data_IF_766253198378
#
_entry.id   IF_766253198378
#
_cell.length_a   1.000
_cell.length_b   1.000
_cell.length_c   1.000
_cell.angle_alpha   90.00
_cell.angle_beta   90.00
_cell.angle_gamma   90.00
#
_symmetry.space_group_name_H-M   'P 1'
#
loop_
_entity.id
_entity.type
_entity.pdbx_description
1 polymer ?
#
# COMPACT_ATOMS: atom_id res chain seq x y z
N UNK A 1 26.64 -13.77 -10.73
CA UNK A 1 24.79 -13.28 -10.90
C UNK A 1 24.51 -12.71 -8.99
N UNK A 2 24.77 -13.72 -8.35
CA UNK A 2 24.62 -13.61 -6.95
C UNK A 2 25.12 -12.26 -6.53
N UNK A 3 26.16 -11.57 -6.19
CA UNK A 3 26.89 -10.80 -5.74
C UNK A 3 26.68 -9.69 -6.28
N UNK A 4 26.41 -9.10 -7.58
CA UNK A 4 25.25 -8.27 -8.33
C UNK A 4 24.07 -8.08 -7.56
N UNK A 5 23.25 -8.93 -7.26
CA UNK A 5 22.26 -9.01 -6.76
C UNK A 5 22.41 -8.29 -5.44
N UNK A 6 22.94 -8.79 -4.57
CA UNK A 6 23.06 -8.67 -3.21
C UNK A 6 23.69 -6.93 -3.07
N UNK A 7 24.23 -6.36 -3.94
CA UNK A 7 25.24 -5.51 -4.09
C UNK A 7 23.83 -4.20 -4.33
N UNK A 8 23.24 -4.59 -5.52
CA UNK A 8 22.02 -3.49 -6.17
C UNK A 8 20.89 -3.49 -5.07
N UNK A 9 20.81 -4.84 -4.72
CA UNK A 9 19.52 -4.98 -3.51
C UNK A 9 19.72 -4.49 -2.17
N UNK A 10 21.01 -4.52 -1.80
CA UNK A 10 21.48 -3.68 -0.38
C UNK A 10 21.24 -1.87 -0.55
N UNK A 11 22.28 -1.60 -1.65
CA UNK A 11 22.37 -0.31 -1.94
C UNK A 11 21.09 0.60 -1.90
N UNK A 12 19.82 0.08 -3.15
CA UNK A 12 18.77 0.54 -2.94
C UNK A 12 18.20 0.40 -1.30
N UNK A 13 18.68 -0.30 -0.82
CA UNK A 13 18.06 -0.71 0.71
C UNK A 13 18.26 0.42 1.34
N UNK A 14 19.37 0.63 1.52
CA UNK A 14 20.12 1.67 2.47
C UNK A 14 19.71 3.46 1.58
N UNK A 15 19.56 3.72 0.64
CA UNK A 15 18.53 4.62 -0.23
C UNK A 15 17.51 5.08 -0.12
N UNK A 16 16.35 3.93 0.01
CA UNK A 16 15.15 3.52 0.44
C UNK A 16 15.29 4.29 1.71
N UNK A 17 15.45 3.41 2.42
CA UNK A 17 15.06 3.64 4.10
C UNK A 17 16.28 5.37 4.54
N UNK A 18 16.55 5.51 4.14
CA UNK A 18 17.17 6.75 3.94
C UNK A 18 16.27 8.39 3.65
N UNK A 19 15.35 7.91 2.39
CA UNK A 19 14.58 8.92 1.91
C UNK A 19 13.43 8.74 2.58
N UNK A 20 13.09 7.23 2.71
CA UNK A 20 11.13 7.29 3.13
C UNK A 20 11.06 7.73 4.93
N UNK A 21 12.34 7.56 5.64
CA UNK A 21 12.75 8.27 6.87
C UNK A 21 12.13 10.00 6.74
N UNK A 22 13.11 10.75 5.55
CA UNK A 22 13.05 11.88 5.55
C UNK A 22 12.16 12.29 5.24
N UNK A 23 10.60 11.75 3.98
CA UNK A 23 9.77 11.46 3.61
C UNK A 23 8.55 11.58 4.88
N UNK A 24 8.37 10.97 5.45
CA UNK A 24 7.67 10.27 6.91
C UNK A 24 7.88 11.58 7.74
N UNK A 25 9.34 12.07 8.38
CA UNK A 25 9.29 13.00 8.86
C UNK A 25 9.21 14.73 8.40
N UNK A 26 9.25 14.95 7.17
CA UNK A 26 8.51 15.73 6.25
C UNK A 26 6.86 15.60 6.39
N UNK A 27 6.26 14.75 5.84
CA UNK A 27 4.85 14.69 6.11
C UNK A 27 4.69 14.72 7.36
N UNK A 28 4.68 14.51 8.42
CA UNK A 28 4.59 14.73 9.87
C UNK A 28 4.92 16.11 10.27
N UNK A 29 6.07 16.34 9.72
CA UNK A 29 6.21 18.21 10.22
C UNK A 29 5.38 18.76 9.76
N UNK A 30 4.94 18.81 8.25
CA UNK A 30 3.47 19.65 7.95
C UNK A 30 2.11 19.13 8.22
N UNK A 31 1.93 17.88 8.77
CA UNK A 31 0.54 17.93 9.65
C UNK A 31 0.90 18.72 10.89
N UNK A 32 1.70 18.42 11.62
CA UNK A 32 1.62 19.40 12.45
C UNK A 32 1.73 20.97 12.51
N UNK A 33 2.03 21.67 11.52
CA UNK A 33 1.37 22.81 11.34
C UNK A 33 0.15 23.42 11.56
N UNK A 34 -1.09 22.81 11.25
CA UNK A 34 -2.05 22.74 11.59
C UNK A 34 -2.49 23.40 12.89
N UNK A 35 -3.58 23.76 13.02
CA UNK A 35 -4.49 23.87 14.45
C UNK A 35 -4.79 22.71 15.18
N UNK A 36 -5.07 22.61 16.41
CA UNK A 36 -5.35 21.80 17.83
C UNK A 36 -6.69 21.43 16.71
N UNK A 37 -7.59 20.68 16.93
CA UNK A 37 -8.53 20.22 17.44
C UNK A 37 -9.03 20.24 18.52
N UNK A 38 -10.64 20.71 18.62
CA UNK A 38 -11.34 20.30 19.78
C UNK A 38 -10.96 19.39 20.76
N UNK A 39 -10.93 19.69 21.99
CA UNK A 39 -9.91 18.19 23.03
C UNK A 39 -11.39 17.23 22.94
N UNK A 40 -11.10 16.03 22.72
CA UNK A 40 -11.52 14.72 22.73
C UNK A 40 -12.53 14.32 21.30
N UNK A 41 -12.30 15.64 20.31
CA UNK A 41 -13.39 15.36 19.24
C UNK A 41 -12.65 13.83 18.47
N UNK A 42 -11.56 13.62 18.62
CA UNK A 42 -10.73 12.89 17.25
C UNK A 42 -10.21 11.79 18.05
N UNK A 43 -9.85 11.79 19.46
CA UNK A 43 -9.49 10.76 20.37
C UNK A 43 -10.18 9.81 21.71
N UNK A 44 -11.77 10.66 21.10
CA UNK A 44 -13.04 10.06 22.10
C UNK A 44 -12.93 8.72 22.19
N UNK A 45 -13.06 7.48 23.10
CA UNK A 45 -13.51 6.13 22.51
C UNK A 45 -12.64 5.22 21.87
N UNK A 46 -10.98 5.27 22.31
CA UNK A 46 -10.39 4.69 21.67
C UNK A 46 -10.35 3.09 21.29
N UNK A 47 -11.56 2.75 21.48
CA UNK A 47 -11.67 0.72 21.49
C UNK A 47 -12.49 1.11 20.51
N UNK A 48 -13.69 1.77 20.64
CA UNK A 48 -14.70 2.09 19.19
C UNK A 48 -13.39 2.73 17.94
N UNK A 49 -13.12 3.38 17.88
CA UNK A 49 -12.08 3.81 16.92
C UNK A 49 -11.16 2.76 15.99
N UNK A 50 -10.63 1.80 17.04
CA UNK A 50 -9.98 0.63 16.55
C UNK A 50 -10.73 0.06 16.31
N UNK A 51 -11.78 -0.69 16.56
CA UNK A 51 -12.62 -1.34 15.96
C UNK A 51 -12.97 -0.80 14.85
N UNK A 52 -13.17 0.30 14.63
CA UNK A 52 -13.65 1.03 13.30
C UNK A 52 -12.65 1.11 12.54
N UNK A 53 -11.24 1.60 12.77
CA UNK A 53 -9.65 0.80 11.80
C UNK A 53 -10.16 -0.24 11.22
N UNK A 54 -10.47 -1.21 12.13
CA UNK A 54 -10.08 -3.11 11.50
C UNK A 54 -10.75 -3.39 10.78
N UNK A 55 -12.27 -2.71 10.77
CA UNK A 55 -13.74 -3.28 9.96
C UNK A 55 -13.48 -2.79 8.76
N UNK A 56 -13.49 -1.39 8.79
CA UNK A 56 -13.04 -0.67 7.47
C UNK A 56 -11.96 -0.62 6.56
N UNK A 57 -10.83 -1.19 7.91
CA UNK A 57 -9.36 -1.61 6.74
C UNK A 57 -9.66 -2.82 6.43
N UNK A 58 -9.92 -3.99 6.88
CA UNK A 58 -10.15 -5.43 6.51
C UNK A 58 -10.87 -5.73 5.80
N UNK A 59 -12.55 -4.88 6.57
CA UNK A 59 -13.42 -5.15 5.32
C UNK A 59 -13.47 -4.03 4.23
N UNK A 60 -13.09 -3.77 3.81
CA UNK A 60 -12.52 -2.22 3.05
C UNK A 60 -14.38 -1.70 2.55
N UNK A 61 -14.64 -1.70 3.45
CA UNK A 61 -16.52 -1.46 3.76
C UNK A 61 -17.02 -0.11 2.85
N UNK A 62 -16.16 0.97 2.48
CA UNK A 62 -16.25 1.77 1.92
C UNK A 62 -16.10 1.27 0.34
N UNK A 63 -14.82 0.71 0.07
CA UNK A 63 -14.45 0.44 -1.50
C UNK A 63 -15.42 -0.53 -1.91
N UNK A 64 -15.45 -1.35 -1.34
CA UNK A 64 -16.10 -2.67 -1.58
C UNK A 64 -17.61 -2.51 -1.75
N UNK A 65 -18.57 -0.99 -2.03
CA UNK A 65 -19.56 -0.52 -2.55
C UNK A 65 -19.10 -0.59 -4.21
N UNK A 66 -17.84 -0.23 -4.67
CA UNK A 66 -17.87 0.10 -6.12
C UNK A 66 -17.68 -1.76 -6.84
N UNK A 67 -18.36 -2.63 -6.32
CA UNK A 67 -18.45 -3.94 -6.62
C UNK A 67 -16.52 -4.67 -7.17
N UNK A 68 -16.62 -4.91 -8.55
CA UNK A 68 -15.21 -5.30 -9.07
C UNK A 68 -14.38 -4.54 -8.91
N UNK A 69 -14.50 -3.09 -8.58
CA UNK A 69 -13.10 -2.84 -8.51
C UNK A 69 -12.81 -2.68 -7.17
N UNK A 70 -13.72 -2.36 -5.75
CA UNK A 70 -13.72 -2.93 -4.54
C UNK A 70 -12.50 -4.25 -4.12
N UNK A 71 -13.89 -5.52 -4.89
CA UNK A 71 -12.70 -6.39 -5.05
C UNK A 71 -11.58 -6.69 -5.11
N UNK A 72 -11.29 -5.87 -6.24
CA UNK A 72 -10.27 -6.33 -7.26
C UNK A 72 -9.00 -5.39 -6.06
N UNK A 73 -9.35 -3.80 -5.83
CA UNK A 73 -8.27 -3.71 -4.89
C UNK A 73 -8.30 -4.18 -3.52
N UNK A 74 -8.91 -4.59 -3.30
CA UNK A 74 -8.93 -5.72 -1.80
C UNK A 74 -7.93 -6.47 -1.77
N UNK A 75 -7.67 -7.33 -3.24
CA UNK A 75 -6.49 -8.03 -3.05
C UNK A 75 -5.12 -7.31 -2.88
N UNK A 76 -5.40 -6.63 -4.01
CA UNK A 76 -3.90 -5.69 -4.11
C UNK A 76 -3.59 -4.87 -3.19
N UNK A 77 -4.42 -4.72 -1.92
CA UNK A 77 -4.14 -4.33 -0.66
C UNK A 77 -3.58 -5.27 0.23
N UNK A 78 -4.28 -6.49 -0.07
CA UNK A 78 -3.92 -7.41 1.25
C UNK A 78 -2.87 -8.42 0.13
N UNK A 79 -2.45 -8.29 -0.90
CA UNK A 79 -1.10 -8.42 -1.43
C UNK A 79 0.15 -7.84 -0.96
N UNK A 80 -0.49 -6.07 -0.97
CA UNK A 80 0.70 -5.36 0.05
C UNK A 80 1.05 -5.73 1.62
N UNK A 81 0.46 -5.66 2.05
CA UNK A 81 0.30 -6.41 3.67
C UNK A 81 1.14 -7.74 3.52
N UNK A 82 1.04 -8.32 2.32
CA UNK A 82 1.65 -9.92 2.22
C UNK A 82 3.31 -9.47 1.96
N UNK A 83 3.53 -8.36 0.83
CA UNK A 83 5.05 -8.39 0.93
C UNK A 83 5.76 -8.40 1.85
N UNK A 84 5.62 -7.91 3.40
CA UNK A 84 7.04 -7.71 3.88
C UNK A 84 7.66 -9.33 4.20
N UNK A 85 6.62 -9.90 4.83
CA UNK A 85 7.63 -11.81 4.96
C UNK A 85 8.09 -12.45 3.61
N UNK A 86 7.07 -11.86 2.45
CA UNK A 86 7.99 -12.26 1.04
C UNK A 86 8.75 -11.88 0.98
N UNK A 87 9.07 -10.36 0.88
CA UNK A 87 10.32 -9.29 1.01
C UNK A 87 11.47 -9.95 1.48
N UNK A 88 11.74 -10.46 2.94
CA UNK A 88 12.32 -10.97 3.92
C UNK A 88 12.38 -12.46 2.83
N UNK A 89 11.99 -13.43 2.55
CA UNK A 89 12.33 -14.21 2.15
C UNK A 89 13.10 -13.95 1.09
N UNK A 90 13.03 -13.20 -0.07
CA UNK A 90 14.07 -12.48 -1.38
C UNK A 90 15.38 -12.10 -0.70
N UNK A 91 14.92 -11.50 0.19
CA UNK A 91 16.59 -11.56 0.99
C UNK A 91 17.05 -12.57 1.45
N UNK A 92 16.65 -13.19 1.86
CA UNK A 92 17.49 -14.67 1.80
C UNK A 92 17.53 -15.17 1.05
N UNK A 93 16.77 -15.40 0.05
CA UNK A 93 17.20 -15.76 -1.06
C UNK A 93 18.47 -15.74 -2.20
N UNK A 94 18.92 -13.86 -1.74
CA UNK A 94 20.14 -13.45 -2.06
C UNK A 94 21.52 -14.37 -2.26
N UNK A 95 21.42 -14.43 -0.45
CA UNK A 95 22.49 -15.16 0.07
C UNK A 95 22.23 -17.10 -0.30
N UNK A 96 21.55 -17.44 -0.27
CA UNK A 96 21.04 -19.01 -0.33
C UNK A 96 19.89 -19.32 -1.30
N UNK A 97 20.01 -19.59 -2.37
CA UNK A 97 18.77 -19.41 -3.27
C UNK A 97 17.67 -19.93 -2.67
N UNK A 98 17.70 -21.62 -1.77
CA UNK A 98 16.43 -22.70 -1.16
C UNK A 98 16.20 -21.92 -0.23
N UNK A 99 16.52 -20.69 0.26
CA UNK A 99 15.65 -20.12 1.81
C UNK A 99 14.83 -19.90 1.50
N UNK A 100 13.93 -19.98 2.77
CA UNK A 100 12.52 -20.24 3.14
C UNK A 100 12.62 -19.24 4.36
N UNK A 101 11.33 -18.65 5.01
CA UNK A 101 11.25 -17.98 6.26
C UNK A 101 11.18 -19.42 7.38
N UNK A 102 12.19 -18.92 8.56
CA UNK A 102 12.58 -19.78 9.60
C UNK A 102 11.05 -19.97 10.10
N UNK A 103 10.65 -20.99 10.49
CA UNK A 103 9.49 -21.30 11.21
C UNK A 103 8.09 -21.61 10.50
N UNK A 104 8.02 -20.15 9.43
CA UNK A 104 6.66 -20.37 9.06
C UNK A 104 6.73 -20.17 7.17
N UNK A 105 8.13 -20.70 6.91
CA UNK A 105 8.47 -20.57 5.30
C UNK A 105 7.95 -22.26 4.54
N UNK A 106 7.70 -23.17 5.49
CA UNK A 106 7.02 -24.18 5.38
C UNK A 106 6.08 -24.69 5.87
N UNK A 107 5.40 -23.87 6.58
CA UNK A 107 3.49 -24.09 7.11
C UNK A 107 2.84 -24.09 5.98
N UNK A 108 2.36 -25.31 5.48
CA UNK A 108 1.25 -24.90 4.38
C UNK A 108 0.33 -24.16 4.35
N UNK A 109 -0.12 -23.83 5.22
CA UNK A 109 -1.34 -22.39 5.38
C UNK A 109 -0.89 -21.60 4.93
N UNK A 110 0.71 -20.99 5.73
CA UNK A 110 0.91 -19.72 5.37
C UNK A 110 1.75 -19.67 3.26
N UNK A 111 2.30 -21.04 3.09
CA UNK A 111 2.33 -21.18 1.84
C UNK A 111 1.16 -21.01 0.96
N UNK A 112 -0.16 -21.51 1.32
CA UNK A 112 -1.29 -21.49 0.10
C UNK A 112 -1.45 -20.18 -0.01
N UNK A 113 -1.81 -19.56 0.99
CA UNK A 113 -1.99 -17.91 1.72
C UNK A 113 -1.17 -17.20 0.61
N UNK A 114 0.04 -17.39 0.35
CA UNK A 114 1.44 -16.92 -0.58
C UNK A 114 0.87 -17.23 -2.40
N UNK A 115 0.71 -18.38 -2.26
CA UNK A 115 0.05 -18.71 -3.48
C UNK A 115 -1.24 -18.28 -3.70
N UNK A 116 -2.52 -18.39 -3.03
CA UNK A 116 -3.70 -17.27 -3.05
C UNK A 116 -3.41 -15.92 -3.58
N UNK A 117 -2.68 -14.95 -2.80
CA UNK A 117 -2.55 -13.70 -2.62
C UNK A 117 -1.96 -13.62 -3.68
N UNK A 118 -0.78 -13.79 -4.10
CA UNK A 118 -0.10 -13.64 -5.16
C UNK A 118 -1.13 -13.80 -6.29
N UNK A 119 -1.43 -14.83 -6.34
CA UNK A 119 -2.46 -14.93 -7.78
C UNK A 119 -3.40 -13.95 -7.77
N UNK A 120 -3.86 -13.24 -6.97
CA UNK A 120 -5.02 -12.68 -6.79
C UNK A 120 -4.37 -11.37 -6.55
N UNK A 121 -3.93 -10.89 -6.31
CA UNK A 121 -2.95 -9.49 -6.79
C UNK A 121 -2.61 -9.07 -8.40
N UNK A 122 -2.25 -10.56 -8.83
CA UNK A 122 -2.05 -9.95 -10.12
C UNK A 122 -3.63 -9.87 -11.30
N UNK A 123 -4.00 -11.01 -10.47
CA UNK A 123 -5.47 -10.89 -11.40
C UNK A 123 -6.36 -9.30 -11.44
N UNK A 124 -6.01 -8.96 -9.84
CA UNK A 124 -6.46 -8.09 -9.18
C UNK A 124 -6.26 -6.33 -9.74
N UNK A 125 -4.44 -6.55 -9.98
CA UNK A 125 -4.10 -5.53 -10.63
C UNK A 125 -4.49 -5.40 -12.20
N UNK A 126 -4.56 -6.63 -12.67
CA UNK A 126 -4.60 -6.33 -14.48
C UNK A 126 -6.23 -5.96 -14.13
N UNK A 127 -7.17 -6.35 -13.64
CA UNK A 127 -8.16 -5.74 -13.81
C UNK A 127 -8.34 -4.54 -13.79
N UNK A 128 -7.48 -3.83 -12.51
CA UNK A 128 -7.86 -2.14 -12.49
C UNK A 128 -6.95 -1.48 -13.72
N UNK A 129 -5.93 -2.35 -14.20
CA UNK A 129 -5.58 -1.66 -15.29
C UNK A 129 -6.84 -1.51 -16.31
N UNK A 130 -7.28 -2.47 -16.84
CA UNK A 130 -8.33 -3.03 -17.61
C UNK A 130 -9.17 -1.57 -17.97
N UNK A 131 -9.84 -1.59 -16.40
CA UNK A 131 -10.75 -0.93 -16.17
C UNK A 131 -10.08 0.51 -16.40
N UNK A 132 -8.98 0.86 -15.86
CA UNK A 132 -8.08 2.08 -16.11
C UNK A 132 -8.47 2.39 -17.66
N UNK A 133 -8.04 1.79 -18.44
CA UNK A 133 -7.92 2.04 -19.80
C UNK A 133 -9.16 1.77 -20.74
N UNK A 134 -9.98 1.31 -20.16
CA UNK A 134 -11.52 1.13 -20.60
C UNK A 134 -12.30 2.64 -20.59
N UNK A 135 -11.74 3.34 -19.14
CA UNK A 135 -12.25 4.86 -18.55
C UNK A 135 -11.78 5.99 -18.48
N UNK A 136 -10.27 5.62 -19.77
CA UNK A 136 -9.73 6.98 -20.38
C UNK A 136 -10.01 8.13 -20.70
N UNK A 137 -9.58 9.47 -20.27
CA UNK A 137 -10.27 10.73 -20.77
C UNK A 137 -10.59 10.47 -21.90
N UNK A 138 -9.24 10.27 -22.73
CA UNK A 138 -9.39 10.11 -24.69
C UNK A 138 -10.57 9.07 -25.05
N UNK A 139 -11.46 8.24 -24.24
CA UNK A 139 -12.49 8.02 -24.66
C UNK A 139 -13.30 8.27 -23.96
N UNK A 140 -14.08 8.04 -22.82
CA UNK A 140 -14.97 9.00 -21.98
C UNK A 140 -14.96 10.16 -21.85
N UNK A 141 -14.02 11.29 -22.58
CA UNK A 141 -14.07 12.53 -22.21
C UNK A 141 -14.15 13.10 -20.92
N UNK A 142 -15.05 13.97 -20.74
CA UNK A 142 -14.85 14.94 -19.35
C UNK A 142 -15.84 13.84 -18.84
N UNK A 143 -16.59 13.07 -18.84
CA UNK A 143 -17.06 11.64 -17.98
C UNK A 143 -16.70 10.93 -17.18
N UNK A 144 -15.21 10.55 -17.72
CA UNK A 144 -13.99 9.90 -17.13
C UNK A 144 -13.69 10.75 -15.58
N UNK A 145 -13.46 9.67 -15.29
CA UNK A 145 -13.33 9.72 -13.40
C UNK A 145 -11.70 10.03 -13.17
N UNK A 146 -11.02 9.68 -14.21
CA UNK A 146 -9.48 10.44 -14.62
C UNK A 146 -9.25 11.71 -14.88
N UNK A 147 -10.33 12.05 -15.17
CA UNK A 147 -10.04 13.48 -16.10
C UNK A 147 -9.19 14.36 -14.88
N UNK A 148 -7.91 15.04 -15.19
CA UNK A 148 -7.14 15.91 -14.66
C UNK A 148 -6.46 15.50 -13.62
N UNK A 149 -6.48 13.86 -13.76
CA UNK A 149 -5.13 13.21 -12.71
C UNK A 149 -3.91 13.28 -13.42
N UNK A 150 -3.01 13.22 -11.74
CA UNK A 150 -1.79 12.80 -12.62
C UNK A 150 -0.98 11.32 -12.69
N UNK A 151 -1.68 11.03 -14.30
CA UNK A 151 -1.84 9.59 -14.64
C UNK A 151 -0.58 8.52 -14.58
N UNK A 152 0.20 9.13 -14.62
CA UNK A 152 1.90 8.74 -14.66
C UNK A 152 1.90 8.03 -12.97
N UNK A 153 1.54 8.56 -12.13
CA UNK A 153 1.66 8.33 -11.01
C UNK A 153 0.69 6.61 -10.83
N UNK A 154 -0.49 6.98 -11.21
CA UNK A 154 -0.79 5.64 -11.39
C UNK A 154 -0.84 4.53 -12.35
N UNK A 155 -0.12 4.68 -13.34
CA UNK A 155 0.48 3.56 -13.94
C UNK A 155 1.70 2.92 -13.33
N UNK A 156 2.64 4.41 -12.63
CA UNK A 156 4.11 3.68 -12.08
C UNK A 156 3.83 2.43 -11.12
N UNK A 157 2.34 3.07 -9.69
CA UNK A 157 2.19 1.91 -9.06
C UNK A 157 1.64 0.74 -9.45
N UNK A 158 0.86 1.09 -10.43
CA UNK A 158 -0.27 0.03 -11.53
C UNK A 158 1.55 -1.25 -11.85
N UNK A 159 2.39 -0.89 -12.83
CA UNK A 159 3.17 -1.61 -12.82
C UNK A 159 4.31 -2.27 -11.82
N UNK A 160 4.48 -1.21 -10.63
CA UNK A 160 5.02 -2.35 -9.49
C UNK A 160 4.76 -3.02 -9.10
N UNK A 161 3.53 -2.91 -8.85
CA UNK A 161 2.27 -3.89 -8.09
C UNK A 161 2.58 -5.41 -9.29
N UNK A 162 2.24 -5.08 -10.45
CA UNK A 162 2.56 -6.34 -11.25
C UNK A 162 3.61 -7.08 -11.62
N UNK A 163 4.52 -6.18 -11.39
CA UNK A 163 5.85 -6.58 -11.59
C UNK A 163 5.76 -7.44 -10.29
N UNK A 164 5.79 -7.18 -8.79
CA UNK A 164 5.95 -7.82 -7.80
C UNK A 164 5.01 -9.48 -7.46
N UNK A 165 3.71 -8.99 -8.21
CA UNK A 165 3.11 -10.23 -7.79
C UNK A 165 3.80 -10.71 -9.06
N UNK A 166 4.03 -11.14 -10.01
CA UNK A 166 4.67 -11.73 -11.13
C UNK A 166 6.16 -12.45 -10.17
N UNK A 167 6.91 -11.72 -9.72
CA UNK A 167 8.29 -11.97 -9.45
C UNK A 167 8.09 -13.34 -7.92
N UNK A 168 6.52 -13.05 -7.35
CA UNK A 168 6.21 -13.83 -6.68
C UNK A 168 6.01 -15.05 -7.07
N UNK A 169 5.33 -15.20 -7.94
CA UNK A 169 4.97 -16.60 -8.91
C UNK A 169 5.98 -16.88 -9.00
N UNK A 170 6.68 -16.39 -10.03
CA UNK A 170 8.07 -16.71 -10.12
C UNK A 170 9.03 -17.36 -9.73
N UNK A 171 9.63 -16.82 -8.42
CA UNK A 171 10.00 -17.42 -7.33
C UNK A 171 9.73 -18.84 -6.32
N UNK A 172 8.38 -18.68 -6.66
CA UNK A 172 7.69 -19.95 -5.72
C UNK A 172 7.24 -21.24 -6.76
N UNK A 173 7.29 -20.98 -8.41
CA UNK A 173 7.99 -22.06 -9.30
C UNK A 173 9.32 -22.16 -9.33
N UNK A 174 10.39 -21.16 -8.71
CA UNK A 174 11.41 -21.58 -8.73
C UNK A 174 11.74 -22.22 -7.68
N UNK A 175 11.14 -22.06 -6.69
CA UNK A 175 10.96 -22.61 -5.30
C UNK A 175 11.29 -24.23 -5.00
N UNK A 176 9.62 -24.32 -6.09
CA UNK A 176 9.14 -26.20 -5.83
C UNK A 176 10.45 -26.71 -6.86
N UNK A 177 11.29 -25.75 -7.71
CA UNK A 177 11.69 -26.32 -8.96
C UNK A 177 12.93 -27.14 -8.02
N UNK A 178 13.94 -26.11 -7.10
CA UNK A 178 14.89 -26.30 -6.20
C UNK A 178 14.74 -27.27 -5.19
N UNK A 179 13.79 -27.25 -4.86
CA UNK A 179 13.26 -28.40 -3.65
C UNK A 179 13.14 -29.46 -4.02
N UNK A 180 12.72 -29.78 -5.40
CA UNK A 180 12.78 -31.07 -5.81
C UNK A 180 11.48 -31.61 -5.86
N UNK A 181 10.30 -30.46 -5.90
CA UNK A 181 8.75 -31.13 -6.05
C UNK A 181 8.34 -31.79 -6.99
N UNK A 182 8.45 -32.92 -7.25
CA UNK A 182 8.26 -34.12 -8.69
C UNK A 182 7.11 -34.49 -9.17
N UNK A 183 5.63 -34.33 -7.97
CA UNK A 183 4.39 -33.99 -7.68
C UNK A 183 3.54 -33.26 -7.94
N UNK A 184 2.41 -32.70 -8.17
CA UNK A 184 1.34 -32.05 -7.50
C UNK A 184 1.33 -31.73 -6.05
N UNK A 185 1.92 -30.68 -4.95
CA UNK A 185 1.87 -29.93 -4.29
C UNK A 185 0.80 -29.15 -4.12
N UNK A 186 -0.43 -28.83 -2.54
CA UNK A 186 -0.84 -27.92 -2.21
C UNK A 186 -0.01 -26.47 -1.89
N UNK A 187 1.23 -26.46 -1.51
CA UNK A 187 2.00 -25.72 -1.28
C UNK A 187 2.38 -24.69 -2.58
N UNK A 188 2.19 -25.45 -3.83
CA UNK A 188 2.15 -24.82 -4.87
C UNK A 188 1.00 -24.94 -5.84
N UNK A 189 -0.28 -24.56 -5.42
CA UNK A 189 -1.16 -25.08 -6.01
C UNK A 189 -1.49 -24.02 -7.44
N UNK A 190 -0.72 -23.05 -7.14
CA UNK A 190 -0.78 -21.78 -8.26
C UNK A 190 0.20 -21.69 -9.06
N UNK A 191 1.07 -21.94 -8.73
CA UNK A 191 2.55 -21.97 -9.03
C UNK A 191 3.24 -23.00 -9.69
N UNK A 192 2.69 -24.59 -9.89
CA UNK A 192 2.90 -25.73 -9.86
C UNK A 192 2.91 -26.13 -11.80
N UNK A 193 2.37 -24.85 -12.32
CA UNK A 193 2.78 -25.32 -13.85
C UNK A 193 4.38 -24.06 -13.95
N UNK A 194 4.61 -23.53 -12.92
CA UNK A 194 6.05 -22.76 -13.19
C UNK A 194 6.75 -23.89 -12.91
N UNK A 195 6.52 -24.36 -11.52
CA UNK A 195 7.39 -25.68 -11.03
C UNK A 195 8.03 -26.77 -12.05
N UNK A 196 6.98 -27.25 -12.88
CA UNK A 196 7.07 -27.98 -14.02
C UNK A 196 7.50 -27.06 -15.37
N UNK A 197 7.47 -26.22 -15.51
CA UNK A 197 8.25 -25.27 -16.60
C UNK A 197 9.74 -25.23 -16.37
N UNK A 198 10.21 -24.97 -14.87
CA UNK A 198 11.42 -24.95 -14.57
C UNK A 198 12.08 -26.57 -14.20
N UNK A 199 10.96 -27.63 -14.49
CA UNK A 199 12.02 -28.77 -13.88
C UNK A 199 12.80 -29.03 -15.03
N UNK A 200 13.94 -29.82 -14.78
CA UNK A 200 15.13 -30.36 -15.12
C UNK A 200 16.49 -29.35 -15.55
N UNK A 201 15.68 -27.92 -14.92
CA UNK A 201 17.19 -27.07 -14.90
C UNK A 201 18.20 -27.81 -14.37
N UNK A 202 19.52 -27.37 -14.23
CA UNK A 202 20.45 -27.32 -13.85
C UNK A 202 20.04 -26.45 -12.42
N UNK A 203 20.74 -26.99 -11.29
CA UNK A 203 21.10 -26.20 -10.09
C UNK A 203 21.53 -24.98 -10.09
N UNK A 204 22.72 -24.59 -10.93
CA UNK A 204 23.41 -23.55 -11.40
C UNK A 204 22.14 -22.29 -12.06
N UNK A 205 21.77 -23.47 -12.70
CA UNK A 205 20.72 -21.89 -13.47
C UNK A 205 19.34 -21.67 -12.31
N UNK A 206 18.82 -23.32 -11.71
CA UNK A 206 17.84 -22.12 -10.77
C UNK A 206 18.71 -21.45 -9.41
N UNK A 207 19.49 -21.25 -9.20
CA UNK A 207 20.34 -20.79 -8.48
C UNK A 207 20.50 -19.20 -8.86
N UNK A 208 20.76 -19.33 -10.21
CA UNK A 208 21.03 -18.08 -10.97
C UNK A 208 19.58 -17.15 -11.18
N UNK A 209 18.50 -18.06 -11.61
CA UNK A 209 16.99 -17.62 -12.03
C UNK A 209 16.73 -17.07 -10.38
N UNK A 210 16.78 -17.71 -9.57
CA UNK A 210 16.54 -17.44 -8.09
C UNK A 210 16.71 -15.93 -7.60
N UNK A 211 18.19 -15.73 -7.69
CA UNK A 211 19.32 -14.42 -7.45
C UNK A 211 18.62 -13.29 -8.16
N UNK A 212 18.65 -13.71 -9.66
CA UNK A 212 17.92 -12.70 -10.63
C UNK A 212 16.29 -12.19 -10.20
N UNK A 213 15.79 -12.99 -9.90
CA UNK A 213 14.01 -12.82 -9.85
C UNK A 213 13.84 -12.21 -8.33
N UNK A 214 14.68 -12.48 -7.12
CA UNK A 214 15.30 -11.82 -6.09
C UNK A 214 15.56 -10.36 -5.95
N UNK A 215 16.29 -10.28 -7.00
CA UNK A 215 17.34 -9.01 -7.34
C UNK A 215 15.99 -8.02 -7.95
N UNK A 216 15.00 -8.25 -8.77
CA UNK A 216 14.22 -7.87 -9.38
C UNK A 216 13.04 -7.47 -8.38
N UNK A 217 12.65 -8.19 -7.70
CA UNK A 217 11.29 -8.11 -6.81
C UNK A 217 11.96 -7.23 -5.78
N UNK A 218 13.16 -7.21 -5.02
CA UNK A 218 13.91 -6.43 -4.13
C UNK A 218 13.93 -5.06 -5.08
N UNK A 219 14.50 -5.10 -6.02
CA UNK A 219 14.85 -3.70 -7.10
C UNK A 219 13.22 -2.86 -7.07
N UNK A 220 12.39 -3.87 -7.70
CA UNK A 220 11.18 -2.97 -7.79
C UNK A 220 10.30 -2.51 -6.28
N UNK A 221 10.82 -3.15 -5.49
CA UNK A 221 10.07 -2.55 -4.07
C UNK A 221 10.99 -1.62 -3.59
N UNK A 222 12.11 -0.84 -3.71
CA UNK A 222 12.86 -0.14 -3.66
C UNK A 222 12.73 0.81 -4.78
N UNK A 223 12.78 0.65 -5.66
CA UNK A 223 12.56 1.79 -6.44
C UNK A 223 10.86 2.10 -6.13
N UNK A 224 10.24 1.86 -6.28
CA UNK A 224 8.94 2.37 -5.71
C UNK A 224 8.52 2.84 -4.92
N UNK A 225 9.48 2.69 -3.18
CA UNK A 225 9.96 3.26 -2.16
C UNK A 225 10.52 4.28 -2.05
N UNK A 226 11.96 4.19 -3.14
CA UNK A 226 12.44 5.84 -3.72
C UNK A 226 11.78 6.38 -4.09
N UNK A 227 10.87 5.87 -4.93
CA UNK A 227 9.77 7.22 -5.76
C UNK A 227 9.31 7.76 -5.03
N UNK A 228 8.31 7.00 -4.11
CA UNK A 228 7.16 7.65 -3.04
C UNK A 228 7.72 8.50 -2.02
N UNK A 229 8.68 8.25 -1.63
CA UNK A 229 9.49 9.08 -1.16
C UNK A 229 9.91 10.56 -1.58
N UNK A 230 10.47 10.52 -2.92
CA UNK A 230 10.53 11.75 -3.72
C UNK A 230 9.52 12.64 -3.75
N UNK A 231 8.11 11.86 -3.76
CA UNK A 231 6.74 12.53 -3.88
C UNK A 231 6.02 12.21 -2.90
N UNK A 232 6.31 13.22 -1.93
CA UNK A 232 5.28 13.25 -0.56
C UNK A 232 4.15 13.79 -1.12
N UNK A 233 3.52 14.08 -2.29
CA UNK A 233 2.21 14.39 -2.73
C UNK A 233 1.65 13.40 -3.92
N UNK A 234 1.82 11.98 -3.60
CA UNK A 234 1.56 11.14 -4.68
C UNK A 234 0.64 10.41 -3.50
N UNK A 235 -0.09 11.23 -3.57
CA UNK A 235 -1.59 10.63 -2.65
C UNK A 235 -1.91 8.96 -3.15
N UNK A 236 -1.94 8.59 -4.30
CA UNK A 236 -2.01 6.88 -5.10
C UNK A 236 -0.99 5.95 -4.10
N UNK A 237 0.16 6.72 -3.43
CA UNK A 237 1.00 5.69 -2.66
C UNK A 237 0.94 5.89 -1.40
N UNK A 238 0.64 7.17 -1.11
CA UNK A 238 0.40 7.47 0.47
C UNK A 238 -0.80 7.15 1.20
N UNK A 239 -1.98 7.00 0.72
CA UNK A 239 -2.82 6.76 1.13
C UNK A 239 -2.70 5.36 2.07
N UNK A 240 -1.60 4.83 1.71
CA UNK A 240 -1.78 3.17 1.82
C UNK A 240 -1.02 3.25 3.72
N UNK A 241 -0.05 4.37 3.95
CA UNK A 241 0.13 4.72 4.98
C UNK A 241 -0.90 5.88 5.85
N UNK A 242 -1.20 6.53 5.27
CA UNK A 242 -1.79 7.31 5.77
C UNK A 242 -3.24 7.56 5.83
N UNK A 243 -3.69 6.22 4.91
CA UNK A 243 -5.32 5.54 5.40
C UNK A 243 -5.54 5.14 7.05
N UNK A 244 -4.76 4.67 7.53
CA UNK A 244 -4.33 4.02 8.98
C UNK A 244 -5.09 5.17 10.00
N UNK A 245 -3.87 6.39 10.43
CA UNK A 245 -4.70 7.56 11.08
C UNK A 245 -5.54 8.18 10.93
N UNK A 246 -5.75 8.48 9.05
CA UNK A 246 -7.15 9.11 9.01
C UNK A 246 -8.28 8.20 9.20
N UNK A 247 -8.21 7.09 9.22
CA UNK A 247 -9.41 6.16 9.75
C UNK A 247 -9.42 6.15 11.33
N UNK A 248 -8.49 5.81 11.99
CA UNK A 248 -8.77 6.48 13.56
C UNK A 248 -9.32 7.40 13.84
N UNK A 249 -8.48 8.78 13.35
CA UNK A 249 -9.07 9.40 13.71
C UNK A 249 -10.54 10.47 13.17
N UNK A 250 -11.20 9.42 12.47
CA UNK A 250 -12.80 10.03 12.10
C UNK A 250 -13.09 10.83 12.65
N UNK A 251 -14.00 11.82 12.30
CA UNK A 251 -14.98 12.48 12.71
C UNK A 251 -15.60 11.60 14.01
N UNK A 252 -16.49 10.53 13.50
CA UNK A 252 -17.36 10.01 13.96
C UNK A 252 -17.02 8.24 14.38
N UNK A 253 -16.52 7.95 15.48
CA UNK A 253 -15.54 7.28 16.62
C UNK A 253 -16.19 5.70 15.62
N UNK A 254 -17.77 5.54 16.09
CA UNK A 254 -17.85 4.35 15.34
C UNK A 254 -17.91 4.20 13.43
N UNK A 255 -17.01 4.93 12.67
CA UNK A 255 -16.95 5.17 11.36
C UNK A 255 -18.53 5.77 10.43
N UNK A 256 -19.44 6.25 10.96
CA UNK A 256 -20.58 6.88 10.29
C UNK A 256 -20.07 7.76 9.31
N UNK A 257 -20.82 8.24 8.31
CA UNK A 257 -20.35 9.48 7.40
C UNK A 257 -20.76 10.40 7.96
N UNK A 258 -19.84 11.27 7.98
CA UNK A 258 -20.13 12.52 8.31
C UNK A 258 -21.04 13.73 7.53
N UNK A 259 -22.29 13.21 6.88
CA UNK A 259 -23.30 13.48 6.30
C UNK A 259 -24.25 14.69 7.27
N UNK A 260 -24.10 15.02 8.61
CA UNK A 260 -25.00 15.33 9.26
C UNK A 260 -24.45 17.22 9.39
N UNK A 261 -24.58 18.06 10.26
CA UNK A 261 -23.84 19.46 10.26
C UNK A 261 -23.08 19.68 10.54
N UNK A 262 -22.65 20.83 9.83
CA UNK A 262 -21.30 21.33 9.51
C UNK A 262 -20.69 21.21 10.93
N UNK A 263 -19.41 21.22 10.86
CA UNK A 263 -18.47 21.40 12.42
C UNK A 263 -18.65 22.60 12.21
N UNK A 264 -18.70 23.26 13.75
CA UNK A 264 -18.38 24.66 14.21
C UNK A 264 -16.78 25.21 13.70
N UNK A 265 -16.96 26.12 13.59
CA UNK A 265 -15.72 26.93 13.14
C UNK A 265 -14.91 27.27 14.52
N UNK A 266 -13.91 26.75 14.30
CA UNK A 266 -13.02 26.74 15.35
C UNK A 266 -12.09 27.69 14.80
N UNK A 267 -11.02 28.45 16.04
CA UNK A 267 -10.02 29.25 16.19
C UNK A 267 -8.84 28.62 17.36
N UNK A 268 -7.97 28.41 17.43
CA UNK A 268 -6.63 27.63 18.28
C UNK A 268 -7.55 26.38 18.92
N UNK A 269 -8.19 25.96 18.19
CA UNK A 269 -8.51 24.56 18.97
C UNK A 269 -9.94 24.52 19.68
N UNK A 270 -10.40 26.06 19.75
CA UNK A 270 -11.77 26.29 20.42
C UNK A 270 -13.00 26.66 19.46
N UNK A 271 -14.03 26.38 19.98
CA UNK A 271 -15.11 26.83 18.99
C UNK A 271 -15.29 28.40 19.45
N UNK A 272 -15.93 28.92 17.89
CA UNK A 272 -15.71 30.31 18.07
C UNK A 272 -17.05 30.81 18.20
N UNK A 273 -17.37 31.52 19.35
CA UNK A 273 -18.58 32.25 19.80
C UNK A 273 -18.97 33.71 18.89
N UNK A 274 -20.17 33.10 18.36
CA UNK A 274 -20.16 33.94 17.47
C UNK A 274 -21.13 35.50 17.84
N UNK A 275 -21.83 35.48 19.09
CA UNK A 275 -21.68 36.45 20.02
C UNK A 275 -20.65 37.38 20.51
N UNK A 276 -19.71 36.93 21.43
CA UNK A 276 -18.41 37.16 21.70
C UNK A 276 -16.96 36.59 21.02
N UNK A 277 -16.47 36.49 20.11
CA UNK A 277 -15.45 36.03 19.10
C UNK A 277 -14.02 36.46 20.20
N UNK A 278 -13.42 35.87 20.69
CA UNK A 278 -11.78 35.91 20.85
C UNK A 278 -11.42 36.98 19.46
N UNK A 279 -10.90 38.45 20.39
CA UNK A 279 -10.09 39.29 19.70
C UNK A 279 -9.18 38.94 18.40
N UNK A 280 -8.17 37.50 18.96
CA UNK A 280 -7.59 36.60 17.65
C UNK A 280 -8.09 35.79 16.98
N UNK A 281 -9.71 35.68 17.00
CA UNK A 281 -10.42 34.60 16.68
C UNK A 281 -9.87 34.90 14.66
N UNK A 282 -9.44 33.68 13.99
CA UNK A 282 -9.60 33.79 13.01
C UNK A 282 -10.92 33.05 12.57
N UNK A 283 -11.26 33.55 11.18
CA UNK A 283 -12.60 33.23 10.71
C UNK A 283 -12.31 32.90 9.46
N UNK A 284 -12.45 31.84 8.80
CA UNK A 284 -11.55 30.92 8.07
C UNK A 284 -10.48 30.75 7.67
N UNK A 285 -10.10 30.34 6.53
CA UNK A 285 -8.56 30.23 6.66
C UNK A 285 -8.19 30.93 5.11
N UNK A 286 -6.76 31.56 5.19
CA UNK A 286 -5.82 32.17 4.54
C UNK A 286 -4.47 31.55 4.18
N UNK A 287 -4.25 31.01 5.57
CA UNK A 287 -2.81 30.24 5.38
C UNK A 287 -2.84 28.77 5.41
N UNK A 288 -2.08 28.24 5.36
CA UNK A 288 -2.24 26.44 5.56
C UNK A 288 -2.43 26.16 6.90
N UNK A 289 -1.64 26.62 8.24
CA UNK A 289 -1.45 26.94 9.37
C UNK A 289 -2.61 27.05 10.00
N UNK A 290 -3.46 27.75 9.65
CA UNK A 290 -5.18 27.53 9.91
C UNK A 290 -6.11 26.80 9.91
N UNK A 291 -5.62 25.89 9.15
CA UNK A 291 -6.38 24.40 8.92
C UNK A 291 -5.84 23.81 10.06
N UNK A 292 -6.52 22.76 10.78
CA UNK A 292 -6.67 21.91 11.41
C UNK A 292 -5.53 20.56 10.98
N UNK A 293 -4.62 20.18 12.32
CA UNK A 293 -3.74 18.93 12.01
C UNK A 293 -4.73 18.25 11.34
N UNK A 294 -5.97 17.61 11.66
CA UNK A 294 -6.70 16.75 11.04
C UNK A 294 -6.88 16.86 9.58
N UNK A 295 -7.45 18.72 9.24
CA UNK A 295 -7.88 18.66 8.06
C UNK A 295 -6.38 18.80 6.90
N UNK A 296 -4.99 18.80 6.93
CA UNK A 296 -3.85 18.48 6.75
C UNK A 296 -3.98 17.52 6.33
N UNK A 297 -3.84 16.15 7.33
CA UNK A 297 -3.94 14.80 7.10
C UNK A 297 -5.13 14.70 6.33
N UNK A 298 -6.26 15.11 6.17
CA UNK A 298 -7.20 14.48 5.06
C UNK A 298 -6.78 15.31 3.81
N UNK A 299 -5.98 16.32 3.58
CA UNK A 299 -5.76 16.57 2.50
C UNK A 299 -4.47 15.84 1.70
N UNK A 300 -3.43 15.06 2.45
CA UNK A 300 -2.40 14.57 2.35
C UNK A 300 -2.92 12.63 2.34
N UNK A 301 -4.26 12.39 2.28
CA UNK A 301 -4.75 10.99 2.16
C UNK A 301 -5.78 11.04 1.15
N UNK A 302 -5.38 9.73 0.15
CA UNK A 302 -6.51 10.04 -0.68
C UNK A 302 -8.03 10.00 -0.33
N UNK A 303 -8.49 10.47 -1.30
CA UNK A 303 -10.46 10.93 -0.99
C UNK A 303 -11.23 9.97 -1.19
N UNK A 304 -10.84 8.43 -1.72
CA UNK A 304 -11.75 7.56 -1.87
C UNK A 304 -12.18 6.49 -0.76
N UNK A 305 -10.99 6.15 -0.05
CA UNK A 305 -10.86 4.91 0.71
C UNK A 305 -11.28 5.21 2.33
N UNK A 306 -10.83 7.29 2.75
CA UNK A 306 -11.37 7.71 3.75
C UNK A 306 -12.53 8.08 4.05
N UNK A 307 -13.15 8.70 3.05
CA UNK A 307 -14.67 9.29 3.22
C UNK A 307 -15.54 8.94 2.31
#
# INVERSE_FOLDING_TARGET
MQLAAIIVSLVLTVVGVALITRAVAQIYRFVRLGQPVPAGSRTDDPKQRTITLVKEFLGHTRMNRWGIVGFAHWFVAIGFLTLPPTLLQAYGQLFQADWVLPIIGTFLPFEMYIEFIGLMTVVGIVTLMAIRLLNLPSRAGRKSRFAGSKAWQAYFVEYIILIIGLAILVLRGLEGAIHHVESYDAAYFVSYPLVLAFKGLSLSTLQTLIYFTAMIKIGTSLIWMITVSLNTNMGVAWHRFLGFPNIWFKRNADGDVALGALQPMTSGGKEIDWEDPAEDAVFGVSQVEQFSWKGILDFSTCTECGR
#
